data_IF_420436624927
#
_entry.id   IF_420436624927
#
_cell.length_a   1.000
_cell.length_b   1.000
_cell.length_c   1.000
_cell.angle_alpha   90.00
_cell.angle_beta   90.00
_cell.angle_gamma   90.00
#
_symmetry.space_group_name_H-M   'P 1'
#
loop_
_entity.id
_entity.type
_entity.pdbx_description
1 polymer ?
#
# COMPACT_ATOMS: atom_id res chain seq x y z
N UNK A 1 9.85 15.28 -9.21
CA UNK A 1 9.13 16.42 -8.70
C UNK A 1 7.95 15.53 -8.00
N UNK A 2 7.92 15.79 -6.62
CA UNK A 2 7.14 15.38 -5.70
C UNK A 2 5.36 15.76 -6.32
N UNK A 3 4.53 14.76 -6.47
CA UNK A 3 3.52 14.71 -7.38
C UNK A 3 2.84 15.64 -5.57
N UNK A 4 2.15 17.00 -6.06
CA UNK A 4 1.53 18.10 -5.17
C UNK A 4 0.17 16.73 -4.49
N UNK A 5 -0.14 16.14 -5.19
CA UNK A 5 -1.29 15.61 -4.00
C UNK A 5 -1.11 14.56 -2.77
N UNK A 6 -0.11 14.00 -3.50
CA UNK A 6 0.93 13.15 -2.26
C UNK A 6 1.31 14.39 -1.61
N UNK A 7 1.66 15.54 -1.46
CA UNK A 7 2.85 16.04 -0.59
C UNK A 7 1.24 16.56 -0.12
N UNK A 8 -0.15 16.62 0.07
CA UNK A 8 -1.11 17.20 0.42
C UNK A 8 -1.88 16.59 1.38
N UNK A 9 -1.63 15.02 0.90
CA UNK A 9 -1.84 14.07 1.84
C UNK A 9 -0.98 13.67 2.60
N UNK A 10 0.24 13.79 2.60
CA UNK A 10 1.16 14.07 3.47
C UNK A 10 1.34 15.18 5.02
N UNK A 11 0.80 16.40 4.03
CA UNK A 11 0.31 17.55 5.27
C UNK A 11 -0.33 16.77 5.75
N UNK A 12 -2.06 16.67 5.31
CA UNK A 12 -3.13 16.17 5.87
C UNK A 12 -2.92 15.32 7.49
N UNK A 13 -2.21 14.40 6.84
CA UNK A 13 -2.00 13.19 8.11
C UNK A 13 -0.88 14.21 9.18
N UNK A 14 -0.17 15.12 8.53
CA UNK A 14 0.91 15.32 9.59
C UNK A 14 0.02 16.62 10.55
N UNK A 15 -1.05 17.48 10.04
CA UNK A 15 -1.82 18.16 10.81
C UNK A 15 -2.85 17.27 11.43
N UNK A 16 -3.29 16.01 11.69
CA UNK A 16 -4.35 15.35 12.00
C UNK A 16 -3.41 14.69 13.35
N UNK A 17 -2.32 14.02 12.72
CA UNK A 17 -1.56 13.19 13.96
C UNK A 17 -0.86 14.70 15.15
N UNK A 18 -0.68 15.98 14.64
CA UNK A 18 0.61 16.43 15.67
C UNK A 18 -0.65 17.56 16.06
N UNK A 19 -1.09 18.30 14.96
CA UNK A 19 -1.53 19.09 15.65
C UNK A 19 -3.02 19.32 16.14
N UNK A 20 -3.47 18.85 15.47
CA UNK A 20 -5.30 18.21 15.96
C UNK A 20 -5.12 17.24 17.10
N UNK A 21 -4.72 16.24 16.96
CA UNK A 21 -4.77 14.96 18.21
C UNK A 21 -4.23 15.35 19.30
N UNK A 22 -3.00 16.00 19.34
CA UNK A 22 -2.62 16.35 20.22
C UNK A 22 -3.47 17.35 21.30
N UNK A 23 -4.63 18.19 20.66
CA UNK A 23 -5.17 19.04 21.01
C UNK A 23 -6.78 18.75 21.84
N UNK A 24 -6.93 17.54 21.21
CA UNK A 24 -8.22 16.48 21.54
C UNK A 24 -7.74 15.73 22.65
N UNK A 25 -9.29 14.97 22.60
CA UNK A 25 -9.63 14.33 23.88
C UNK A 25 -10.44 13.01 23.46
N UNK A 26 -10.41 11.98 24.08
CA UNK A 26 -11.48 11.07 24.50
C UNK A 26 -11.91 10.89 22.76
N UNK A 27 -13.40 10.42 22.10
CA UNK A 27 -13.79 9.70 21.01
C UNK A 27 -13.20 10.86 20.15
N UNK A 28 -13.56 12.27 19.99
CA UNK A 28 -12.58 13.49 19.05
C UNK A 28 -11.43 13.12 18.85
N UNK A 29 -10.01 12.85 19.75
CA UNK A 29 -8.86 12.39 19.50
C UNK A 29 -8.74 10.74 18.41
N UNK A 30 -9.47 10.15 18.74
CA UNK A 30 -9.99 8.99 18.60
C UNK A 30 -9.68 8.83 16.96
N UNK A 31 -11.23 9.68 16.63
CA UNK A 31 -11.54 10.07 15.09
C UNK A 31 -10.57 10.57 14.39
N UNK A 32 -9.97 11.60 14.63
CA UNK A 32 -8.61 12.53 14.38
C UNK A 32 -7.35 11.36 14.20
N UNK A 33 -7.73 10.50 14.49
CA UNK A 33 -6.34 9.91 14.53
C UNK A 33 -6.68 8.90 13.09
N UNK A 34 -7.85 7.82 13.32
CA UNK A 34 -8.85 7.49 12.87
C UNK A 34 -8.90 7.88 11.11
N UNK A 35 -9.11 8.84 11.53
CA UNK A 35 -8.89 9.58 9.86
C UNK A 35 -7.58 9.63 9.35
N UNK A 36 -6.35 10.22 10.21
CA UNK A 36 -5.06 10.04 10.10
C UNK A 36 -4.72 9.05 8.99
N UNK A 37 -4.98 7.73 9.40
CA UNK A 37 -4.76 6.63 9.48
C UNK A 37 -5.07 6.31 7.89
N UNK A 38 -6.61 6.31 7.85
CA UNK A 38 -7.13 6.17 6.64
C UNK A 38 -6.39 7.12 5.37
N UNK A 39 -6.29 8.10 5.50
CA UNK A 39 -5.47 9.25 4.51
C UNK A 39 -4.29 9.29 4.49
N UNK A 40 -3.64 8.03 5.53
CA UNK A 40 -1.50 7.45 5.09
C UNK A 40 -2.26 6.36 4.39
N UNK A 41 -2.70 5.95 4.31
CA UNK A 41 -3.63 4.64 3.53
C UNK A 41 -3.97 4.86 2.05
N UNK A 42 -4.65 6.10 1.70
CA UNK A 42 -4.58 6.67 0.32
C UNK A 42 -4.06 7.19 0.36
N UNK A 43 -2.79 7.50 0.76
CA UNK A 43 -1.37 7.85 0.30
C UNK A 43 -0.95 6.60 -0.42
N UNK A 44 -0.70 6.11 0.34
CA UNK A 44 0.01 5.27 0.28
C UNK A 44 -0.42 4.71 -1.27
N UNK A 45 -2.07 4.12 -1.20
CA UNK A 45 -2.61 3.66 -2.60
C UNK A 45 -2.65 4.51 -3.71
N UNK A 46 -2.31 5.96 -3.64
CA UNK A 46 -2.04 6.64 -4.66
C UNK A 46 -0.83 6.89 -5.14
N UNK A 47 0.36 6.37 -4.06
CA UNK A 47 1.66 6.11 -4.53
C UNK A 47 2.12 5.01 -5.46
N UNK A 48 1.40 3.97 -5.35
CA UNK A 48 1.69 2.71 -5.91
C UNK A 48 0.62 2.46 -6.79
N UNK A 49 -0.21 2.91 -7.27
CA UNK A 49 -1.57 2.58 -7.80
C UNK A 49 -1.28 2.14 -9.07
N UNK A 50 -0.66 2.75 -9.71
CA UNK A 50 -0.11 2.76 -11.32
C UNK A 50 0.40 0.78 -11.56
N UNK A 51 1.50 1.23 -10.56
CA UNK A 51 2.02 -0.32 -10.28
C UNK A 51 1.20 -1.39 -9.85
N UNK A 52 0.79 -1.34 -8.93
CA UNK A 52 -0.12 -2.23 -8.44
C UNK A 52 -1.37 -2.74 -9.55
N UNK A 53 -1.90 -2.05 -10.68
CA UNK A 53 -2.58 -1.78 -11.83
C UNK A 53 -1.67 -2.77 -13.10
N UNK A 54 -0.32 -2.41 -13.16
CA UNK A 54 0.52 -2.99 -13.81
C UNK A 54 0.63 -4.27 -13.49
N UNK A 55 1.14 -4.87 -12.54
CA UNK A 55 1.78 -6.14 -11.60
C UNK A 55 0.19 -7.04 -11.53
N UNK A 56 -1.54 -6.61 -11.39
CA UNK A 56 -2.32 -6.72 -11.65
C UNK A 56 -2.85 -7.16 -12.96
N UNK A 57 -2.75 -6.30 -14.28
CA UNK A 57 -3.12 -6.94 -15.54
C UNK A 57 -2.15 -8.14 -16.20
N UNK A 58 -0.56 -8.41 -15.33
CA UNK A 58 -0.16 -9.43 -15.99
C UNK A 58 -0.25 -10.43 -15.33
N UNK A 59 -1.34 -10.75 -14.03
CA UNK A 59 -2.12 -11.89 -13.56
C UNK A 59 -3.03 -12.18 -14.31
N UNK A 60 -2.70 -13.03 -15.60
CA UNK A 60 -3.93 -13.47 -16.20
C UNK A 60 -4.42 -15.09 -15.91
N UNK A 61 -4.82 -15.09 -14.99
CA UNK A 61 -4.96 -16.20 -14.60
C UNK A 61 -6.75 -16.50 -13.72
N UNK A 62 -7.22 -17.67 -14.06
CA UNK A 62 -9.24 -17.68 -13.56
C UNK A 62 -8.56 -18.49 -11.88
N UNK A 63 -8.70 -17.99 -10.82
CA UNK A 63 -9.07 -18.36 -9.81
C UNK A 63 -9.42 -19.58 -9.80
N UNK A 64 -10.27 -20.62 -10.39
CA UNK A 64 -10.52 -21.79 -10.39
C UNK A 64 -9.28 -22.57 -11.01
N UNK A 65 -8.79 -21.86 -11.56
CA UNK A 65 -7.43 -22.81 -12.13
C UNK A 65 -6.46 -22.56 -11.30
N UNK A 66 -6.37 -21.74 -10.60
CA UNK A 66 -4.94 -22.11 -9.06
C UNK A 66 -5.52 -22.93 -8.16
N UNK A 67 -6.77 -22.51 -7.98
CA UNK A 67 -7.06 -23.82 -7.02
C UNK A 67 -7.73 -24.98 -7.34
N UNK A 68 -7.30 -25.42 -8.56
CA UNK A 68 -7.03 -26.47 -9.19
C UNK A 68 -5.95 -27.03 -9.25
N UNK A 69 -4.40 -26.30 -9.21
CA UNK A 69 -3.17 -26.82 -8.55
C UNK A 69 -2.84 -26.65 -10.59
N UNK A 70 -3.51 -25.72 -11.66
CA UNK A 70 -3.40 -26.03 -12.75
C UNK A 70 -1.52 -24.82 -12.99
N UNK A 71 -1.40 -24.31 -12.52
CA UNK A 71 -0.24 -23.53 -11.97
C UNK A 71 0.77 -23.66 -11.38
N UNK A 72 0.56 -25.12 -10.91
CA UNK A 72 1.62 -25.65 -9.50
C UNK A 72 3.04 -25.53 -10.14
N UNK A 73 4.39 -24.67 -9.79
CA UNK A 73 5.06 -24.90 -10.03
C UNK A 73 5.34 -24.05 -11.26
N UNK A 74 4.79 -22.81 -11.17
CA UNK A 74 4.61 -21.54 -12.09
C UNK A 74 5.14 -20.32 -11.56
N UNK A 75 6.84 -20.60 -11.44
CA UNK A 75 7.35 -19.42 -11.15
C UNK A 75 7.24 -18.05 -11.22
N UNK A 76 7.07 -17.67 -12.74
CA UNK A 76 6.73 -16.80 -12.77
C UNK A 76 5.30 -16.26 -12.62
N UNK A 77 4.47 -16.91 -12.83
CA UNK A 77 3.02 -16.43 -11.58
C UNK A 77 3.20 -16.26 -10.02
N UNK A 78 3.82 -17.01 -9.89
CA UNK A 78 4.23 -16.93 -8.33
C UNK A 78 4.62 -15.83 -8.12
N UNK A 79 6.02 -15.21 -9.31
CA UNK A 79 6.64 -13.83 -8.27
C UNK A 79 5.88 -12.83 -8.80
N UNK A 80 4.97 -12.99 -9.61
CA UNK A 80 3.72 -11.65 -10.12
C UNK A 80 2.55 -11.78 -8.83
N UNK A 81 2.14 -12.69 -8.27
CA UNK A 81 1.09 -12.88 -6.85
C UNK A 81 1.66 -12.32 -5.94
N UNK A 82 3.11 -12.59 -6.06
CA UNK A 82 3.86 -12.00 -4.47
C UNK A 82 4.59 -11.09 -4.56
N UNK A 83 4.42 -10.43 -5.96
CA UNK A 83 4.55 -8.91 -5.99
C UNK A 83 3.57 -8.17 -5.91
N UNK A 84 1.77 -8.90 -6.03
CA UNK A 84 0.82 -8.10 -6.04
C UNK A 84 0.61 -8.28 -4.23
N UNK A 85 0.82 -9.09 -3.83
CA UNK A 85 0.50 -9.69 -2.46
C UNK A 85 1.43 -8.35 -1.61
N UNK A 86 2.46 -8.25 -1.90
CA UNK A 86 3.90 -7.42 -0.56
C UNK A 86 3.17 -5.89 -1.31
N UNK A 87 2.48 -5.35 -2.22
CA UNK A 87 2.14 -4.58 -2.86
C UNK A 87 0.50 -3.96 -1.52
N UNK A 88 -0.32 -4.78 -1.81
CA UNK A 88 -1.07 -4.69 -1.11
C UNK A 88 -1.37 -4.76 0.55
N UNK A 89 0.06 -5.46 0.97
CA UNK A 89 -0.11 -5.62 2.42
C UNK A 89 1.38 -4.04 3.02
N UNK A 90 1.55 -3.47 2.14
CA UNK A 90 2.04 -2.23 2.12
C UNK A 90 1.13 -0.92 2.12
N UNK A 91 0.04 -1.10 1.86
CA UNK A 91 -0.97 -0.34 1.62
C UNK A 91 -1.52 -0.38 3.05
N UNK A 92 -2.27 -1.42 3.53
CA UNK A 92 -2.90 -2.22 4.32
C UNK A 92 -1.86 -1.70 5.60
N UNK A 93 -1.19 -2.40 5.79
CA UNK A 93 -0.15 -2.23 7.23
C UNK A 93 1.48 -2.27 6.52
N UNK A 94 1.82 -1.63 6.59
CA UNK A 94 3.80 -1.21 6.44
C UNK A 94 4.54 -1.71 7.07
N UNK A 95 4.15 -2.08 8.53
CA UNK A 95 4.74 -2.65 9.63
C UNK A 95 5.06 -4.25 9.49
N UNK A 96 4.28 -4.93 8.71
CA UNK A 96 3.90 -6.29 8.86
C UNK A 96 5.08 -7.05 7.27
N UNK A 97 5.48 -6.24 6.81
CA UNK A 97 6.57 -6.70 5.43
C UNK A 97 8.23 -6.79 6.37
N UNK A 98 8.66 -7.69 5.98
CA UNK A 98 10.14 -7.99 6.18
C UNK A 98 10.70 -7.04 5.60
N UNK A 99 11.71 -7.35 5.63
CA UNK A 99 13.28 -6.29 4.87
C UNK A 99 13.11 -6.93 3.72
N UNK A 100 13.32 -7.96 3.37
CA UNK A 100 13.24 -8.37 2.11
C UNK A 100 12.05 -7.67 0.63
N UNK A 101 10.94 -7.88 1.16
CA UNK A 101 9.56 -7.09 0.71
C UNK A 101 9.12 -5.71 1.02
N UNK A 102 10.32 -5.24 2.14
CA UNK A 102 10.51 -3.67 1.96
C UNK A 102 11.88 -3.38 0.86
N UNK A 103 12.48 -3.41 0.47
CA UNK A 103 13.36 -3.52 -0.39
C UNK A 103 12.67 -3.57 -2.12
N UNK A 104 11.54 -4.25 -1.90
CA UNK A 104 10.73 -4.47 -3.34
C UNK A 104 10.15 -3.49 -3.71
N UNK A 105 9.33 -2.96 -2.29
CA UNK A 105 8.85 -1.49 -2.14
C UNK A 105 9.40 -0.66 -2.59
N UNK A 106 10.59 -0.37 -1.84
CA UNK A 106 11.52 0.60 -1.76
C UNK A 106 11.94 0.96 -3.28
N UNK A 107 12.62 -0.03 -3.83
CA UNK A 107 12.77 0.04 -5.36
C UNK A 107 11.72 1.01 -6.32
N UNK A 108 10.64 0.67 -5.75
CA UNK A 108 8.99 1.18 -6.84
C UNK A 108 8.14 2.27 -5.97
N UNK A 109 9.41 2.61 -5.14
CA UNK A 109 8.53 4.08 -4.42
C UNK A 109 9.69 5.03 -4.60
N UNK A 110 11.27 4.54 -4.61
CA UNK A 110 11.83 5.94 -4.91
C UNK A 110 12.76 5.36 -6.59
N UNK A 111 11.61 4.60 -7.86
CA UNK A 111 12.04 5.06 -8.41
C UNK A 111 11.68 6.25 -9.40
N UNK A 112 12.27 6.63 -10.21
CA UNK A 112 11.64 8.15 -10.84
C UNK A 112 10.19 8.39 -11.25
#
# INVERSE_FOLDING_TARGET
>A
MTDPMLDLLDEAVTILRTKLASSLSGEQRYLALLTANAVATARREAQIRERLEEVRKRIDVPAADIRNGRHDGDGALYDRLREHVILRAWIADPATLSDEERAIVGGIVSGP
#
